data_IF_965916927498
#
_entry.id   IF_965916927498
#
_cell.length_a   1.000
_cell.length_b   1.000
_cell.length_c   1.000
_cell.angle_alpha   90.00
_cell.angle_beta   90.00
_cell.angle_gamma   90.00
#
_symmetry.space_group_name_H-M   'P 1'
#
loop_
_entity.id
_entity.type
_entity.pdbx_description
1 polymer ?
#
# COMPACT_ATOMS: atom_id res chain seq x y z
N UNK A 1 29.68 21.47 9.03
CA UNK A 1 28.73 22.29 8.32
C UNK A 1 27.38 21.47 7.96
N UNK A 2 26.01 22.43 8.65
CA UNK A 2 24.95 22.18 8.81
C UNK A 2 23.77 22.42 7.50
N UNK A 3 23.38 21.45 7.07
CA UNK A 3 22.45 21.64 5.96
C UNK A 3 21.29 21.60 6.69
N UNK A 4 19.94 22.38 6.40
CA UNK A 4 18.89 22.15 6.78
C UNK A 4 18.07 21.83 5.36
N UNK A 5 17.53 20.97 5.36
CA UNK A 5 16.49 20.26 3.98
C UNK A 5 14.82 19.93 4.61
N UNK A 6 13.99 20.78 4.02
CA UNK A 6 12.62 20.60 3.69
C UNK A 6 12.01 20.39 2.78
N UNK A 7 10.67 19.37 2.99
CA UNK A 7 10.00 19.46 1.58
C UNK A 7 8.62 19.76 2.14
N UNK A 8 8.20 20.76 0.59
CA UNK A 8 6.66 20.52 0.77
C UNK A 8 6.08 19.80 -0.48
N UNK A 9 5.12 18.84 -0.21
CA UNK A 9 4.61 17.78 -0.88
C UNK A 9 3.48 18.64 -1.84
N UNK A 10 3.72 18.68 -3.02
CA UNK A 10 2.33 19.46 -3.76
C UNK A 10 1.61 18.64 -3.88
N UNK A 11 1.72 17.35 -4.64
CA UNK A 11 0.58 16.05 -5.04
C UNK A 11 1.50 14.75 -4.66
N UNK A 12 0.47 13.88 -4.40
CA UNK A 12 0.83 12.06 -5.34
C UNK A 12 -0.04 11.66 -6.31
N UNK A 13 0.45 11.89 -7.36
CA UNK A 13 -0.69 11.75 -8.44
C UNK A 13 -1.07 10.16 -8.16
N UNK A 14 -0.30 9.32 -8.58
CA UNK A 14 -0.53 7.72 -8.18
C UNK A 14 0.11 6.95 -7.55
N UNK A 15 -0.24 5.90 -7.20
CA UNK A 15 0.57 4.93 -6.28
C UNK A 15 0.62 3.57 -6.96
N UNK A 16 1.17 3.04 -7.77
CA UNK A 16 1.60 1.88 -8.29
C UNK A 16 1.91 0.47 -7.62
N UNK A 17 1.15 -0.43 -7.12
CA UNK A 17 1.63 -1.41 -6.29
C UNK A 17 2.56 -2.32 -6.83
N UNK A 18 1.96 -2.62 -8.32
CA UNK A 18 2.68 -3.84 -9.00
C UNK A 18 3.95 -3.50 -9.54
N UNK A 19 4.17 -2.00 -10.15
CA UNK A 19 5.66 -1.54 -9.67
C UNK A 19 6.22 -1.12 -8.81
N UNK A 20 5.89 -1.33 -8.08
CA UNK A 20 6.35 -0.78 -6.11
C UNK A 20 7.35 0.42 -6.28
N UNK A 21 6.00 1.77 -7.28
CA UNK A 21 6.21 3.34 -7.19
C UNK A 21 5.23 3.97 -6.92
N UNK A 22 5.51 5.12 -6.63
CA UNK A 22 4.50 6.19 -6.67
C UNK A 22 5.22 7.43 -7.51
N UNK A 23 4.40 8.32 -7.98
CA UNK A 23 4.31 9.21 -8.71
C UNK A 23 3.87 10.72 -7.78
N UNK A 24 4.75 11.47 -7.21
CA UNK A 24 5.01 12.94 -7.03
C UNK A 24 5.18 13.73 -7.43
N UNK A 25 4.93 15.23 -6.92
CA UNK A 25 5.13 16.40 -7.50
C UNK A 25 5.44 17.25 -6.21
N UNK A 26 6.56 17.44 -5.66
CA UNK A 26 7.20 18.12 -4.01
C UNK A 26 8.60 19.10 -4.21
N UNK A 27 8.32 20.31 -3.24
CA UNK A 27 9.74 21.17 -3.83
C UNK A 27 10.78 20.75 -2.75
N UNK A 28 12.08 20.72 -2.86
CA UNK A 28 13.04 20.15 -2.15
C UNK A 28 13.71 21.67 -1.73
N UNK A 29 13.50 21.82 -0.31
CA UNK A 29 14.78 22.98 0.40
C UNK A 29 15.85 22.96 0.71
N UNK A 30 16.53 23.37 0.36
CA UNK A 30 17.89 22.88 1.54
C UNK A 30 18.45 24.24 1.73
N UNK A 31 19.05 24.95 3.14
CA UNK A 31 19.27 25.49 3.57
C UNK A 31 20.53 25.60 4.30
N UNK A 32 21.44 26.39 3.77
CA UNK A 32 22.83 26.18 4.64
C UNK A 32 23.00 27.87 4.65
N UNK A 33 24.34 27.96 5.56
CA UNK A 33 25.47 29.41 5.53
C UNK A 33 26.40 29.15 5.16
N UNK A 34 27.04 29.83 4.19
CA UNK A 34 28.57 30.02 3.63
C UNK A 34 28.90 31.14 3.91
N UNK A 35 29.97 31.90 4.88
CA UNK A 35 30.11 33.01 5.13
C UNK A 35 30.77 33.98 3.79
N UNK A 36 32.00 32.81 2.62
CA UNK A 36 32.53 33.54 1.59
C UNK A 36 31.48 33.95 0.71
N UNK A 37 29.86 33.79 0.78
CA UNK A 37 28.85 34.20 -0.03
C UNK A 37 28.31 35.98 0.61
N UNK A 38 28.73 36.15 1.93
CA UNK A 38 28.05 37.35 2.52
C UNK A 38 28.74 38.28 1.75
N UNK A 39 27.76 39.85 1.42
CA UNK A 39 27.72 40.37 0.51
C UNK A 39 28.12 41.67 1.16
N UNK A 40 28.53 42.76 1.16
CA UNK A 40 29.09 43.83 1.72
C UNK A 40 27.75 45.22 1.34
N UNK A 41 27.28 45.03 0.61
CA UNK A 41 26.10 45.71 0.26
C UNK A 41 24.86 45.46 0.81
N UNK A 42 24.30 44.49 1.43
CA UNK A 42 23.32 44.30 2.41
C UNK A 42 21.80 44.16 1.71
N UNK A 43 22.17 43.06 0.59
CA UNK A 43 21.27 43.10 -0.19
C UNK A 43 21.60 41.18 -0.79
N UNK A 44 20.24 40.55 -0.89
CA UNK A 44 20.19 39.37 -1.25
C UNK A 44 20.21 39.63 -3.18
N UNK A 45 20.57 38.10 -3.32
CA UNK A 45 20.92 38.40 -4.89
C UNK A 45 21.02 36.34 -5.48
N UNK A 46 20.66 36.23 -6.68
CA UNK A 46 20.27 35.06 -7.19
C UNK A 46 21.64 34.64 -7.81
N UNK A 47 22.20 33.48 -7.75
CA UNK A 47 23.13 32.77 -8.26
C UNK A 47 22.75 31.68 -9.02
N UNK A 48 23.59 30.69 -9.74
CA UNK A 48 23.44 29.49 -10.39
C UNK A 48 24.19 28.92 -9.32
N UNK A 49 23.17 27.15 -9.27
CA UNK A 49 23.75 26.43 -8.09
C UNK A 49 25.09 25.93 -8.35
N UNK A 50 25.67 25.75 -9.81
CA UNK A 50 26.67 25.48 -9.98
C UNK A 50 27.85 26.20 -9.53
N UNK A 51 27.50 27.86 -9.61
CA UNK A 51 28.55 28.47 -9.57
C UNK A 51 28.99 28.90 -8.15
N UNK A 52 28.36 27.77 -6.94
CA UNK A 52 28.87 27.90 -5.34
C UNK A 52 28.72 26.44 -5.37
N UNK A 53 29.36 26.28 -4.16
CA UNK A 53 29.39 25.12 -3.15
C UNK A 53 28.25 24.53 -2.63
N UNK A 54 27.62 23.35 -3.01
CA UNK A 54 26.34 22.69 -2.44
C UNK A 54 26.26 21.37 -1.77
N UNK A 55 25.78 21.25 -1.11
CA UNK A 55 25.53 19.57 -0.17
C UNK A 55 25.31 18.56 -1.08
N UNK A 56 25.02 18.78 -2.87
CA UNK A 56 24.89 17.73 -3.86
C UNK A 56 24.02 16.55 -3.15
N UNK A 57 23.00 17.15 -2.79
CA UNK A 57 21.90 16.45 -2.39
C UNK A 57 20.85 15.84 -4.13
N UNK A 58 20.53 14.09 -3.29
CA UNK A 58 20.04 13.82 -4.57
C UNK A 58 19.13 12.88 -3.81
N UNK A 59 17.04 12.93 -4.51
CA UNK A 59 16.47 12.13 -4.46
C UNK A 59 17.44 10.15 -4.66
N UNK A 60 17.31 9.89 -3.45
CA UNK A 60 18.05 8.19 -3.53
C UNK A 60 17.13 7.29 -4.54
N UNK A 61 15.71 7.13 -3.80
CA UNK A 61 15.00 6.11 -4.03
C UNK A 61 14.36 6.78 -5.81
N UNK A 62 15.12 7.73 -6.53
CA UNK A 62 14.32 7.76 -7.66
C UNK A 62 14.37 6.61 -8.94
N UNK A 63 13.65 7.07 -9.65
CA UNK A 63 13.44 6.01 -11.19
C UNK A 63 13.76 7.30 -12.17
N UNK A 64 12.21 7.36 -12.18
CA UNK A 64 11.98 8.44 -13.52
C UNK A 64 11.28 10.41 -13.09
N UNK A 65 12.62 10.68 -12.13
CA UNK A 65 12.47 11.78 -11.62
C UNK A 65 12.98 13.12 -12.41
N UNK A 66 12.02 13.66 -12.42
CA UNK A 66 12.73 15.08 -13.12
C UNK A 66 12.40 16.54 -12.21
N UNK A 67 14.12 17.08 -12.28
CA UNK A 67 13.58 18.57 -11.98
C UNK A 67 13.14 19.57 -12.96
N UNK A 68 11.81 20.03 -12.33
CA UNK A 68 11.16 20.90 -13.32
C UNK A 68 11.31 22.37 -13.07
N UNK A 69 12.27 22.81 -11.76
CA UNK A 69 12.19 24.39 -11.57
C UNK A 69 13.70 23.89 -10.23
N UNK A 70 14.51 25.24 -10.47
CA UNK A 70 15.41 25.55 -9.37
C UNK A 70 15.68 27.46 -9.41
N UNK A 71 15.77 27.14 -7.97
CA UNK A 71 16.48 28.39 -7.34
C UNK A 71 17.69 28.67 -6.49
N UNK A 72 17.93 29.66 -6.44
CA UNK A 72 18.80 29.92 -5.13
C UNK A 72 19.62 31.34 -4.97
N UNK A 73 18.95 31.56 -3.55
CA UNK A 73 18.81 32.88 -2.95
C UNK A 73 19.50 32.81 -2.19
N UNK A 74 20.71 33.94 -2.24
CA UNK A 74 21.36 33.85 -1.44
C UNK A 74 21.40 35.57 -0.30
N UNK A 75 21.14 35.11 0.82
CA UNK A 75 21.17 36.17 1.81
C UNK A 75 22.44 37.49 1.94
N UNK A 76 22.13 38.22 2.43
CA UNK A 76 23.10 39.60 2.59
C UNK A 76 24.25 38.63 3.99
N UNK A 77 23.70 38.23 4.77
CA UNK A 77 24.29 37.14 5.91
C UNK A 77 25.58 36.18 4.77
N UNK A 78 25.21 35.88 3.91
CA UNK A 78 25.67 34.57 3.35
C UNK A 78 25.08 33.66 3.33
N UNK A 79 23.56 33.61 4.14
CA UNK A 79 22.54 32.40 4.41
C UNK A 79 22.16 32.20 3.21
N UNK A 80 21.98 30.63 2.55
CA UNK A 80 21.86 30.70 0.93
C UNK A 80 20.49 29.35 1.47
N UNK A 81 19.38 30.02 0.24
CA UNK A 81 17.99 29.11 0.48
C UNK A 81 18.27 28.24 -0.99
N UNK A 82 18.75 27.04 -1.41
CA UNK A 82 18.16 26.77 -2.72
C UNK A 82 17.10 25.61 -2.50
N UNK A 83 16.09 26.10 -3.93
CA UNK A 83 15.11 25.62 -3.96
C UNK A 83 14.78 25.05 -5.77
N UNK A 84 14.03 23.28 -5.00
CA UNK A 84 13.92 22.51 -6.36
C UNK A 84 13.09 22.16 -6.67
N UNK A 85 11.98 21.92 -7.48
CA UNK A 85 10.78 21.41 -7.56
C UNK A 85 11.05 19.96 -8.36
N UNK A 86 10.85 19.02 -7.94
CA UNK A 86 10.68 17.88 -8.54
C UNK A 86 9.72 16.86 -8.93
N UNK A 87 8.89 16.34 -10.18
CA UNK A 87 7.94 15.61 -10.57
C UNK A 87 8.24 13.89 -11.09
N UNK A 88 7.98 12.98 -10.91
CA UNK A 88 7.75 12.16 -11.21
C UNK A 88 7.99 10.63 -10.19
N UNK A 89 8.67 9.85 -10.82
CA UNK A 89 8.41 8.19 -10.17
C UNK A 89 9.64 7.75 -8.76
N UNK A 90 9.18 7.89 -7.69
CA UNK A 90 10.00 7.09 -6.89
C UNK A 90 9.37 5.89 -6.47
N UNK A 91 10.79 4.80 -6.22
CA UNK A 91 10.32 3.91 -5.50
C UNK A 91 10.31 3.22 -4.43
N UNK A 92 9.53 2.29 -4.13
CA UNK A 92 9.51 2.07 -2.58
C UNK A 92 8.78 0.67 -2.30
N UNK A 93 9.58 -0.30 -1.33
CA UNK A 93 9.06 -1.33 -1.08
C UNK A 93 7.41 -1.64 -0.16
N UNK A 94 6.72 -2.22 -1.16
CA UNK A 94 5.24 -2.39 -0.75
C UNK A 94 5.52 -3.71 0.17
N UNK A 95 3.98 -3.71 1.30
CA UNK A 95 3.61 -4.77 2.24
C UNK A 95 2.31 -4.71 1.95
N UNK A 96 1.84 -5.53 1.21
CA UNK A 96 0.21 -5.76 0.93
C UNK A 96 -0.19 -7.09 1.91
N UNK A 97 0.76 -7.61 2.90
CA UNK A 97 -0.02 -8.91 3.55
C UNK A 97 -1.69 -8.50 4.41
N UNK A 98 -1.68 -7.49 4.54
CA UNK A 98 -3.08 -6.97 5.06
C UNK A 98 -3.88 -6.50 4.12
N UNK A 99 -3.70 -6.24 2.85
CA UNK A 99 -4.37 -5.91 1.53
C UNK A 99 -5.71 -6.35 1.33
N UNK A 100 -6.64 -5.19 1.60
CA UNK A 100 -7.17 -4.13 1.27
C UNK A 100 -6.72 -3.12 2.33
N UNK A 101 -6.85 -3.36 3.40
CA UNK A 101 -6.75 -3.01 4.80
C UNK A 101 -5.24 -2.57 5.17
N UNK A 102 -4.69 -2.03 4.55
CA UNK A 102 -3.16 -1.85 4.69
C UNK A 102 -2.69 -0.34 4.55
N UNK A 103 -1.89 -0.18 5.24
CA UNK A 103 -0.81 1.30 5.72
C UNK A 103 0.07 0.94 4.91
N UNK A 104 0.50 2.10 4.42
CA UNK A 104 2.28 1.90 3.48
C UNK A 104 2.50 3.31 3.82
N UNK A 105 4.05 3.07 3.76
CA UNK A 105 5.16 4.50 4.25
C UNK A 105 5.58 4.85 2.89
N UNK A 106 5.40 5.57 2.17
CA UNK A 106 5.82 6.28 0.93
C UNK A 106 6.86 6.99 0.86
N UNK A 107 8.60 6.71 1.18
CA UNK A 107 9.37 7.58 1.18
C UNK A 107 10.28 8.92 0.55
N UNK A 108 10.27 9.49 1.00
CA UNK A 108 11.55 10.29 -0.57
C UNK A 108 12.49 10.61 0.65
N UNK A 109 13.46 10.20 -0.10
CA UNK A 109 14.92 9.96 0.33
C UNK A 109 16.15 10.77 -0.04
N UNK A 110 16.47 11.73 0.48
CA UNK A 110 17.07 12.60 0.33
C UNK A 110 18.89 12.77 0.84
N UNK A 111 19.90 12.34 0.35
CA UNK A 111 21.07 11.74 0.65
C UNK A 111 22.36 12.74 -0.34
N UNK A 112 23.26 12.83 0.25
CA UNK A 112 24.35 12.84 -0.16
C UNK A 112 25.57 12.19 -0.47
N UNK A 113 25.58 11.70 -1.49
CA UNK A 113 26.63 10.44 -2.28
C UNK A 113 28.08 11.24 -2.26
N UNK A 114 28.70 12.22 -1.80
CA UNK A 114 29.79 13.14 -1.97
C UNK A 114 30.62 12.96 -0.78
N UNK A 115 29.82 13.32 0.52
CA UNK A 115 29.92 13.73 1.85
C UNK A 115 29.64 13.11 2.45
N UNK A 116 30.47 12.56 3.30
CA UNK A 116 30.75 11.49 4.51
C UNK A 116 30.20 12.64 5.80
N UNK A 117 29.23 11.87 7.23
CA UNK A 117 28.52 11.98 8.41
C UNK A 117 28.88 12.95 9.09
N UNK A 118 30.50 13.09 9.12
CA UNK A 118 31.67 13.77 9.92
C UNK A 118 32.24 15.61 8.75
N UNK A 119 31.49 15.64 7.48
CA UNK A 119 31.61 16.86 6.78
C UNK A 119 30.77 17.51 6.87
N UNK A 120 29.51 16.82 6.50
CA UNK A 120 28.11 17.57 6.45
C UNK A 120 27.37 17.00 7.47
N UNK A 121 26.71 17.66 8.56
CA UNK A 121 25.28 17.23 9.15
C UNK A 121 24.01 17.62 8.82
N UNK A 122 23.14 16.86 8.93
CA UNK A 122 22.09 17.03 7.62
C UNK A 122 20.85 17.29 9.03
N UNK A 123 19.76 18.68 9.18
CA UNK A 123 19.42 18.47 9.88
C UNK A 123 17.76 19.03 9.15
N UNK A 124 16.53 18.66 9.82
CA UNK A 124 14.78 18.83 9.30
C UNK A 124 15.04 20.40 9.40
N UNK A 125 14.37 21.10 8.76
CA UNK A 125 13.80 22.35 8.25
C UNK A 125 12.08 21.89 8.64
N UNK A 126 11.64 22.10 9.92
CA UNK A 126 10.44 21.66 10.38
C UNK A 126 9.28 22.98 9.28
N UNK A 127 10.15 24.24 9.30
CA UNK A 127 9.55 24.83 9.08
C UNK A 127 8.77 25.36 7.63
N UNK A 128 9.98 24.53 6.50
CA UNK A 128 9.79 24.19 4.99
C UNK A 128 9.40 22.66 4.41
N UNK A 129 8.80 22.33 5.62
CA UNK A 129 8.63 20.56 6.05
C UNK A 129 7.05 20.59 6.02
N UNK A 130 6.16 20.85 4.98
CA UNK A 130 4.49 20.67 5.09
C UNK A 130 4.22 19.77 4.15
N UNK A 131 2.80 19.87 3.79
CA UNK A 131 2.13 19.28 2.63
C UNK A 131 1.05 19.82 2.54
N UNK A 132 0.27 19.87 0.91
CA UNK A 132 -0.82 20.40 0.28
C UNK A 132 -1.65 20.04 1.08
N UNK A 133 -2.81 21.02 1.76
CA UNK A 133 -4.22 20.27 2.24
C UNK A 133 -5.07 19.10 1.48
N UNK A 134 -4.91 19.34 0.45
CA UNK A 134 -5.92 18.19 -0.75
C UNK A 134 -5.11 17.87 -1.47
N UNK A 135 -4.46 16.58 -1.51
CA UNK A 135 -3.96 15.70 -2.30
C UNK A 135 -4.83 14.78 -3.13
N UNK A 136 -4.57 14.66 -5.05
CA UNK A 136 -5.12 13.84 -5.66
C UNK A 136 -5.46 12.84 -5.62
N UNK A 137 -4.43 11.73 -4.87
CA UNK A 137 -4.27 10.53 -4.76
C UNK A 137 -5.65 9.95 -4.65
N UNK A 138 -5.73 8.82 -5.53
CA UNK A 138 -7.04 7.89 -5.53
C UNK A 138 -7.01 7.17 -4.62
N UNK A 139 -7.86 6.50 -3.82
CA UNK A 139 -8.14 5.42 -2.91
C UNK A 139 -7.14 5.27 -1.90
N UNK A 140 -6.57 6.66 -1.76
CA UNK A 140 -5.48 6.67 -0.21
C UNK A 140 -6.06 7.63 -0.01
N UNK A 141 -5.72 7.65 1.60
CA UNK A 141 -5.47 8.98 2.34
C UNK A 141 -3.98 9.08 2.89
N UNK A 142 -3.09 10.60 2.88
CA UNK A 142 -2.02 10.66 3.48
C UNK A 142 -2.86 11.39 4.88
N UNK A 143 -2.03 10.80 5.73
CA UNK A 143 -2.23 11.20 7.33
C UNK A 143 -1.20 11.88 7.66
N UNK A 144 0.03 11.57 7.95
CA UNK A 144 1.17 12.14 8.48
C UNK A 144 2.08 11.66 7.73
N UNK A 145 3.47 13.35 7.45
CA UNK A 145 4.69 13.05 6.92
C UNK A 145 5.56 12.65 8.08
N UNK A 146 6.29 11.70 8.33
CA UNK A 146 7.40 11.59 9.44
C UNK A 146 8.51 11.79 8.89
N UNK A 147 9.69 12.55 9.72
CA UNK A 147 10.94 12.66 9.44
C UNK A 147 12.28 12.30 10.03
N UNK A 148 13.02 11.49 9.39
CA UNK A 148 14.25 10.83 10.21
C UNK A 148 15.60 10.90 9.53
N UNK A 149 16.47 11.52 10.18
CA UNK A 149 18.03 11.36 9.78
C UNK A 149 18.01 10.10 9.85
N UNK A 150 19.22 9.61 9.24
CA UNK A 150 19.64 8.25 8.80
C UNK A 150 21.25 7.69 8.61
N UNK A 151 21.66 6.95 8.38
CA UNK A 151 23.00 7.36 7.81
C UNK A 151 23.07 5.49 6.59
N UNK A 152 23.09 6.12 5.56
CA UNK A 152 22.94 5.15 4.44
C UNK A 152 24.54 4.71 4.67
N UNK A 153 24.39 3.15 4.79
CA UNK A 153 25.58 2.28 4.78
C UNK A 153 26.19 1.52 3.18
N UNK A 154 26.68 1.99 3.09
CA UNK A 154 27.20 1.20 1.25
C UNK A 154 28.55 0.18 1.76
N UNK A 155 28.50 -0.85 1.10
CA UNK A 155 29.67 -2.13 1.62
C UNK A 155 30.96 -1.07 1.14
N UNK A 156 30.85 -0.53 0.56
CA UNK A 156 32.65 0.05 0.12
C UNK A 156 32.94 1.43 0.84
N UNK A 157 31.86 2.17 1.50
CA UNK A 157 32.29 3.10 2.13
C UNK A 157 32.07 3.39 3.81
N UNK A 158 33.00 3.16 4.45
CA UNK A 158 33.68 3.21 6.15
C UNK A 158 32.40 3.75 6.39
N UNK A 159 32.05 5.10 6.19
CA UNK A 159 31.20 5.89 7.10
C UNK A 159 30.11 6.35 6.45
N UNK A 160 29.69 5.50 5.34
CA UNK A 160 28.21 5.91 4.64
C UNK A 160 28.33 7.40 4.88
N UNK A 161 26.73 7.48 4.45
CA UNK A 161 25.84 8.91 3.54
C UNK A 161 25.10 9.10 4.73
N UNK A 162 25.25 10.59 4.93
CA UNK A 162 23.93 10.98 5.53
C UNK A 162 22.79 11.16 4.81
N UNK A 163 21.35 10.71 5.10
CA UNK A 163 20.33 10.73 4.68
C UNK A 163 19.11 11.03 5.17
N UNK A 164 18.29 12.21 4.78
CA UNK A 164 16.80 12.67 5.06
C UNK A 164 15.93 11.77 4.78
N UNK A 165 15.60 11.18 5.85
CA UNK A 165 14.02 10.44 4.85
C UNK A 165 12.31 11.30 5.38
N UNK A 166 11.49 11.20 4.13
CA UNK A 166 10.83 12.22 4.91
C UNK A 166 9.32 11.09 4.34
N UNK A 167 8.83 10.28 5.62
CA UNK A 167 7.92 8.98 5.27
C UNK A 167 6.78 9.13 5.34
N UNK A 168 5.75 9.28 3.93
CA UNK A 168 4.47 9.74 4.30
C UNK A 168 3.39 8.54 4.29
N UNK A 169 2.78 8.35 5.48
CA UNK A 169 1.49 7.82 5.87
C UNK A 169 0.63 7.49 4.94
N UNK A 170 0.32 6.56 4.40
CA UNK A 170 -0.38 6.11 3.42
C UNK A 170 -1.51 4.88 3.80
N UNK A 171 -2.96 5.78 3.73
CA UNK A 171 -3.56 4.83 4.36
C UNK A 171 -4.54 4.28 3.10
N UNK A 172 -4.62 2.91 2.76
CA UNK A 172 -5.91 2.50 1.67
C UNK A 172 -6.99 2.73 2.47
N UNK A 173 -8.19 3.18 1.55
CA UNK A 173 -9.72 2.83 1.31
C UNK A 173 -10.12 1.76 1.14
N UNK A 174 -10.64 1.03 1.52
CA UNK A 174 -11.26 -0.55 1.30
C UNK A 174 -12.55 -0.72 0.71
N UNK A 175 -13.28 0.22 0.83
CA UNK A 175 -14.67 0.32 0.54
C UNK A 175 -15.00 0.00 -1.05
N UNK A 176 -13.93 0.33 -1.80
CA UNK A 176 -13.60 -0.31 -3.53
C UNK A 176 -13.92 -1.78 -3.30
N UNK A 177 -13.20 -2.23 -2.53
CA UNK A 177 -12.62 -4.26 -2.71
C UNK A 177 -13.98 -4.70 -1.84
N UNK A 178 -14.33 -3.75 -0.92
CA UNK A 178 -15.56 -4.53 -0.05
C UNK A 178 -16.51 -4.65 -0.59
N UNK A 179 -16.94 -3.39 -1.61
CA UNK A 179 -17.97 -3.19 -2.02
C UNK A 179 -18.23 -4.18 -3.34
N UNK A 180 -17.09 -4.24 -4.43
CA UNK A 180 -17.06 -4.62 -5.41
C UNK A 180 -16.54 -6.15 -5.77
N UNK A 181 -16.08 -7.02 -4.45
CA UNK A 181 -15.01 -7.92 -4.86
C UNK A 181 -15.83 -9.05 -3.50
N UNK A 182 -15.59 -8.15 -2.10
CA UNK A 182 -16.78 -8.94 -1.66
C UNK A 182 -17.83 -9.45 -1.59
N UNK A 183 -18.78 -8.45 -1.68
CA UNK A 183 -20.41 -8.32 -1.92
C UNK A 183 -20.43 -9.64 -3.04
N UNK A 184 -19.97 -9.40 -3.75
CA UNK A 184 -20.50 -10.20 -4.83
C UNK A 184 -20.29 -12.03 -5.04
N UNK A 185 -18.90 -11.81 -4.20
CA UNK A 185 -18.48 -13.29 -3.55
C UNK A 185 -19.26 -13.86 -2.74
N UNK A 186 -19.62 -13.02 -1.72
CA UNK A 186 -20.80 -13.48 -0.44
C UNK A 186 -21.92 -13.89 -1.48
N UNK A 187 -22.78 -13.20 -2.08
CA UNK A 187 -23.93 -13.30 -2.82
C UNK A 187 -23.79 -14.80 -3.39
N UNK A 188 -22.84 -14.97 -4.09
CA UNK A 188 -21.73 -16.42 -4.76
C UNK A 188 -21.78 -17.61 -3.66
N UNK A 189 -21.59 -17.44 -2.36
CA UNK A 189 -21.20 -18.59 -1.48
C UNK A 189 -22.64 -18.69 -0.90
N UNK A 190 -23.36 -17.79 -0.50
CA UNK A 190 -24.74 -17.76 0.05
C UNK A 190 -25.64 -18.43 -0.97
N UNK A 191 -25.30 -18.48 -2.45
CA UNK A 191 -26.47 -19.25 -3.55
C UNK A 191 -26.27 -21.28 -3.47
N UNK A 192 -24.84 -20.87 -3.19
CA UNK A 192 -24.45 -22.81 -2.93
C UNK A 192 -24.97 -23.17 -1.41
N UNK A 193 -25.09 -22.22 -0.33
CA UNK A 193 -26.01 -22.39 0.80
C UNK A 193 -27.27 -23.01 1.29
N UNK A 194 -28.02 -22.13 -0.54
CA UNK A 194 -29.54 -22.46 -0.41
C UNK A 194 -29.62 -24.03 -0.92
N UNK A 195 -29.25 -24.76 -1.47
CA UNK A 195 -28.58 -26.29 -1.84
C UNK A 195 -29.29 -27.34 -0.33
N UNK A 196 -29.08 -26.74 0.70
CA UNK A 196 -29.21 -27.48 1.78
C UNK A 196 -31.00 -27.57 2.26
N UNK A 197 -31.59 -26.26 1.57
CA UNK A 197 -33.00 -25.84 1.76
C UNK A 197 -33.66 -26.91 0.87
N UNK A 198 -33.02 -27.39 0.04
CA UNK A 198 -34.16 -28.15 -1.03
C UNK A 198 -34.43 -29.66 -0.58
N UNK A 199 -35.51 -30.08 -0.65
CA UNK A 199 -35.63 -31.67 -0.48
C UNK A 199 -34.85 -32.58 -1.33
N UNK A 200 -34.57 -33.20 -1.03
CA UNK A 200 -33.75 -34.37 -0.71
C UNK A 200 -34.27 -35.16 -2.33
N UNK A 201 -35.16 -35.39 -2.57
CA UNK A 201 -36.01 -36.30 -3.68
C UNK A 201 -35.40 -35.08 -4.98
N UNK A 202 -35.08 -33.68 -5.06
CA UNK A 202 -35.05 -32.76 -6.02
C UNK A 202 -33.35 -33.00 -6.82
N UNK A 203 -32.72 -33.62 -6.77
CA UNK A 203 -31.30 -33.89 -7.31
C UNK A 203 -31.18 -32.90 -8.32
N UNK A 204 -31.92 -33.04 -9.30
CA UNK A 204 -31.46 -32.00 -10.64
C UNK A 204 -31.24 -30.38 -10.51
N UNK A 205 -32.14 -29.78 -9.12
CA UNK A 205 -31.91 -28.49 -9.01
C UNK A 205 -30.75 -28.02 -7.62
N UNK A 206 -30.47 -29.22 -7.57
CA UNK A 206 -29.97 -29.34 -5.98
C UNK A 206 -28.23 -29.16 -6.81
N UNK A 207 -27.61 -29.87 -7.46
CA UNK A 207 -26.61 -30.48 -8.63
C UNK A 207 -26.83 -29.47 -9.59
N UNK A 208 -27.51 -28.27 -10.21
CA UNK A 208 -27.50 -27.41 -10.60
C UNK A 208 -27.20 -26.25 -9.90
N UNK A 209 -27.40 -25.76 -8.90
CA UNK A 209 -26.99 -25.01 -7.80
C UNK A 209 -25.63 -24.68 -7.70
N UNK A 210 -25.52 -25.92 -7.15
CA UNK A 210 -23.93 -26.17 -6.63
C UNK A 210 -23.29 -25.90 -7.87
N UNK A 211 -23.44 -26.45 -9.00
CA UNK A 211 -22.49 -26.59 -10.00
C UNK A 211 -22.15 -25.02 -10.86
N UNK A 212 -23.63 -24.61 -10.93
CA UNK A 212 -23.71 -22.73 -11.12
C UNK A 212 -22.99 -21.81 -10.33
N UNK A 213 -22.69 -22.24 -8.87
CA UNK A 213 -22.24 -21.58 -7.86
C UNK A 213 -20.97 -21.54 -7.96
N UNK A 214 -20.19 -22.77 -8.16
CA UNK A 214 -19.04 -23.04 -8.53
C UNK A 214 -18.31 -22.62 -9.41
N UNK A 215 -18.89 -22.77 -10.60
CA UNK A 215 -18.96 -22.15 -11.61
C UNK A 215 -18.78 -20.50 -11.92
N UNK A 216 -20.09 -20.30 -11.14
CA UNK A 216 -19.87 -18.53 -11.31
C UNK A 216 -18.84 -18.05 -9.95
N UNK A 217 -18.43 -18.48 -9.26
CA UNK A 217 -17.42 -18.29 -8.56
C UNK A 217 -16.37 -18.35 -9.01
N UNK A 218 -15.35 -19.36 -9.66
CA UNK A 218 -14.52 -19.64 -10.36
C UNK A 218 -14.74 -18.51 -11.62
N UNK A 219 -15.36 -18.31 -12.39
CA UNK A 219 -15.56 -16.70 -13.62
C UNK A 219 -15.25 -15.80 -13.18
N UNK A 220 -15.91 -15.90 -11.59
CA UNK A 220 -16.24 -14.26 -10.69
C UNK A 220 -13.74 -14.39 -10.46
N UNK A 221 -13.21 -15.03 -9.69
CA UNK A 221 -12.27 -15.27 -9.94
C UNK A 221 -11.08 -14.87 -10.76
N UNK A 222 -11.66 -15.60 -12.05
CA UNK A 222 -10.82 -15.26 -13.34
C UNK A 222 -10.56 -13.80 -13.44
N UNK A 223 -12.12 -13.66 -13.89
CA UNK A 223 -12.65 -11.62 -14.33
C UNK A 223 -11.99 -11.14 -12.83
N UNK A 224 -11.58 -11.38 -12.03
CA UNK A 224 -11.08 -10.18 -10.77
C UNK A 224 -9.49 -9.99 -10.59
N UNK A 225 -9.11 -11.48 -11.06
CA UNK A 225 -7.48 -11.61 -10.23
C UNK A 225 -6.57 -10.73 -11.40
N UNK A 226 -7.11 -9.90 -12.74
CA UNK A 226 -6.41 -9.30 -13.28
C UNK A 226 -6.33 -7.73 -12.95
N UNK A 227 -6.99 -7.58 -11.74
CA UNK A 227 -7.06 -6.30 -11.10
C UNK A 227 -5.99 -6.27 -10.07
N UNK A 228 -5.88 -7.31 -9.50
CA UNK A 228 -5.05 -7.98 -8.22
C UNK A 228 -3.36 -7.51 -8.68
N UNK A 229 -2.84 -6.38 -7.59
CA UNK A 229 -1.62 -6.77 -7.83
C UNK A 229 -1.12 -8.07 -7.38
N UNK A 230 0.15 -8.64 -8.80
CA UNK A 230 0.85 -9.50 -8.58
C UNK A 230 1.91 -9.64 -7.89
N UNK A 231 1.68 -9.90 -6.67
CA UNK A 231 2.89 -10.29 -5.56
C UNK A 231 3.26 -11.95 -5.41
N UNK A 232 4.14 -12.38 -4.76
CA UNK A 232 4.95 -13.35 -4.57
C UNK A 232 4.12 -13.93 -3.09
N UNK A 233 3.38 -13.46 -2.58
CA UNK A 233 2.87 -14.26 -1.10
C UNK A 233 1.19 -13.73 -1.40
N UNK A 234 0.78 -14.44 -0.35
CA UNK A 234 -1.06 -14.51 -0.17
C UNK A 234 -1.30 -13.06 0.59
N UNK A 235 -2.03 -12.42 0.26
CA UNK A 235 -2.60 -11.27 0.99
C UNK A 235 -4.12 -11.74 1.68
N UNK A 236 -4.21 -10.97 2.71
CA UNK A 236 -5.34 -11.21 3.89
C UNK A 236 -6.91 -11.44 2.43
N UNK A 237 -6.40 -10.11 1.61
CA UNK A 237 -7.68 -10.48 1.01
C UNK A 237 -7.91 -12.53 -0.21
N UNK A 238 -6.95 -12.43 -0.60
CA UNK A 238 -6.38 -14.14 -1.25
C UNK A 238 -6.86 -15.02 -0.38
N UNK A 239 -6.39 -14.87 1.34
CA UNK A 239 -7.06 -15.85 1.95
C UNK A 239 -8.14 -16.14 2.36
N UNK A 240 -8.93 -15.14 2.67
CA UNK A 240 -10.54 -15.29 2.69
C UNK A 240 -11.34 -15.46 1.18
N UNK A 241 -10.67 -14.94 0.22
CA UNK A 241 -11.15 -15.25 -1.38
C UNK A 241 -11.10 -17.21 -1.49
N UNK A 242 -9.93 -17.57 -1.30
CA UNK A 242 -9.53 -18.96 -1.14
C UNK A 242 -10.16 -20.13 -0.36
N UNK A 243 -10.59 -19.52 1.28
CA UNK A 243 -11.97 -19.74 1.95
C UNK A 243 -12.99 -20.16 1.55
N UNK A 244 -13.36 -19.03 0.98
CA UNK A 244 -14.75 -19.03 0.09
C UNK A 244 -14.78 -20.26 -0.61
N UNK A 245 -13.72 -20.09 -1.60
CA UNK A 245 -13.69 -21.00 -2.70
C UNK A 245 -13.52 -22.65 -2.04
N UNK A 246 -12.65 -23.06 -0.83
CA UNK A 246 -13.14 -24.12 -0.60
C UNK A 246 -14.83 -24.68 0.19
N UNK A 247 -15.39 -23.41 0.98
CA UNK A 247 -16.49 -24.03 1.27
C UNK A 247 -17.29 -23.93 0.27
N UNK A 248 -17.47 -23.31 -1.14
CA UNK A 248 -18.44 -23.89 -2.27
C UNK A 248 -17.94 -24.78 -2.78
N UNK A 249 -16.28 -25.22 -2.77
CA UNK A 249 -16.40 -26.44 -3.00
C UNK A 249 -16.97 -27.98 -2.45
N UNK A 250 -16.54 -27.55 -1.05
CA UNK A 250 -17.37 -28.27 0.10
C UNK A 250 -18.79 -28.33 0.26
N UNK A 251 -20.14 -27.52 0.05
CA UNK A 251 -20.95 -27.81 -0.53
C UNK A 251 -21.37 -28.71 -1.49
N UNK A 252 -20.41 -28.41 -3.06
CA UNK A 252 -20.63 -29.32 -3.90
C UNK A 252 -20.26 -30.79 -3.18
N UNK A 253 -19.68 -31.10 -2.77
CA UNK A 253 -19.22 -32.40 -2.49
C UNK A 253 -20.15 -32.77 -1.81
N UNK A 254 -20.56 -31.92 -0.79
CA UNK A 254 -21.88 -32.25 0.31
C UNK A 254 -23.18 -32.67 -0.75
N UNK A 255 -23.32 -32.18 -1.43
CA UNK A 255 -24.41 -32.28 -2.45
C UNK A 255 -24.35 -33.44 -2.86
N UNK A 256 -23.10 -34.09 -3.42
CA UNK A 256 -23.31 -35.01 -4.35
C UNK A 256 -23.10 -35.99 -3.15
N UNK A 257 -22.54 -35.93 -2.37
CA UNK A 257 -22.80 -36.78 -1.19
C UNK A 257 -24.36 -37.79 -0.56
N UNK A 258 -25.00 -36.05 -0.46
CA UNK A 258 -26.44 -36.08 -0.08
C UNK A 258 -27.21 -36.94 -0.77
N UNK A 259 -26.99 -36.91 -2.71
CA UNK A 259 -27.34 -37.81 -3.50
C UNK A 259 -27.07 -39.01 -3.93
N UNK A 260 -26.27 -39.38 -3.42
CA UNK A 260 -25.54 -40.67 -3.29
C UNK A 260 -26.21 -41.33 -2.14
N UNK A 261 -26.76 -40.81 -1.32
CA UNK A 261 -27.26 -40.95 0.05
C UNK A 261 -28.71 -41.25 -0.30
N UNK A 262 -29.49 -40.72 -1.12
CA UNK A 262 -30.35 -40.67 -0.95
C UNK A 262 -30.81 -41.57 -2.58
N UNK A 263 -29.82 -42.30 -3.01
CA UNK A 263 -29.81 -43.00 -4.01
C UNK A 263 -30.04 -44.51 -3.62
N UNK A 264 -29.17 -44.48 -2.24
CA UNK A 264 -28.58 -46.13 -1.69
C UNK A 264 -29.64 -46.19 -0.41
N UNK A 265 -31.45 -45.56 -0.80
CA UNK A 265 -32.30 -45.67 0.41
C UNK A 265 -32.13 -45.03 1.70
N UNK A 266 -31.06 -44.46 2.03
CA UNK A 266 -30.44 -43.73 3.11
C UNK A 266 -31.17 -42.28 3.62
N UNK A 267 -32.48 -42.16 3.38
CA UNK A 267 -33.16 -40.64 3.01
C UNK A 267 -32.63 -40.03 4.49
N UNK A 268 -33.10 -40.64 5.49
CA UNK A 268 -32.85 -40.44 6.78
C UNK A 268 -31.65 -39.31 7.18
N UNK A 269 -30.50 -40.31 6.47
CA UNK A 269 -29.20 -39.40 6.56
C UNK A 269 -29.20 -38.42 6.44
N UNK A 270 -29.13 -38.52 4.51
CA UNK A 270 -29.31 -37.41 3.57
C UNK A 270 -29.71 -36.40 4.22
N UNK A 271 -31.26 -36.35 4.38
CA UNK A 271 -31.85 -35.66 5.40
C UNK A 271 -30.96 -34.79 7.09
N UNK A 272 -30.44 -35.45 7.63
CA UNK A 272 -30.13 -35.33 8.73
C UNK A 272 -28.82 -34.28 8.50
N UNK A 273 -27.92 -34.63 7.20
CA UNK A 273 -26.76 -34.43 7.09
C UNK A 273 -26.82 -33.09 6.12
N UNK A 274 -28.08 -32.48 5.48
CA UNK A 274 -28.31 -31.18 5.10
C UNK A 274 -28.74 -30.76 6.35
N UNK A 275 -29.38 -31.34 7.40
CA UNK A 275 -29.85 -30.57 8.54
C UNK A 275 -28.69 -29.96 9.28
N UNK A 276 -27.85 -30.72 9.63
CA UNK A 276 -26.42 -30.21 10.14
C UNK A 276 -25.64 -28.71 9.49
N UNK A 277 -25.49 -29.23 7.69
CA UNK A 277 -25.14 -27.95 6.87
C UNK A 277 -25.92 -27.04 7.13
N UNK A 278 -26.71 -26.67 7.38
CA UNK A 278 -27.53 -25.73 7.63
C UNK A 278 -27.29 -24.41 8.57
N UNK A 279 -26.59 -25.40 10.03
CA UNK A 279 -25.72 -24.81 10.79
C UNK A 279 -24.59 -24.66 10.93
N UNK A 280 -23.39 -25.36 10.39
CA UNK A 280 -22.42 -25.76 10.32
C UNK A 280 -21.41 -24.56 9.25
N UNK A 281 -22.20 -24.33 7.63
CA UNK A 281 -22.12 -23.65 6.85
C UNK A 281 -21.72 -22.08 7.32
N UNK A 282 -23.40 -21.60 7.70
CA UNK A 282 -23.06 -20.12 8.50
C UNK A 282 -21.90 -20.21 9.27
N UNK A 283 -21.91 -21.04 10.39
CA UNK A 283 -21.30 -20.82 11.72
C UNK A 283 -19.64 -21.15 10.76
N UNK A 284 -19.32 -21.79 10.29
CA UNK A 284 -18.23 -21.59 9.30
C UNK A 284 -17.44 -20.69 8.25
N UNK A 285 -18.83 -19.74 7.65
CA UNK A 285 -18.70 -18.43 6.86
C UNK A 285 -18.30 -17.68 7.65
N UNK A 286 -19.09 -17.17 8.93
CA UNK A 286 -18.72 -16.20 9.57
C UNK A 286 -17.46 -15.91 10.49
N UNK A 287 -17.15 -17.31 10.52
CA UNK A 287 -15.88 -17.23 11.35
C UNK A 287 -14.59 -17.15 10.23
N UNK A 288 -14.62 -17.77 8.80
CA UNK A 288 -13.70 -17.60 7.82
C UNK A 288 -13.73 -15.76 7.77
N UNK A 289 -14.96 -15.15 7.42
CA UNK A 289 -15.29 -13.78 7.40
C UNK A 289 -14.53 -12.57 8.60
N UNK A 290 -14.62 -13.31 9.98
CA UNK A 290 -14.32 -12.55 11.24
C UNK A 290 -12.80 -12.88 11.16
N UNK A 291 -12.16 -14.01 11.14
CA UNK A 291 -10.50 -14.38 10.82
C UNK A 291 -9.97 -13.68 9.56
N UNK A 292 -10.87 -13.17 8.39
CA UNK A 292 -10.02 -12.29 7.51
C UNK A 292 -10.49 -11.00 7.81
N UNK A 293 -11.02 -10.08 8.69
CA UNK A 293 -11.46 -9.16 9.20
C UNK A 293 -10.32 -8.95 10.01
N UNK A 294 -10.20 -9.28 11.24
CA UNK A 294 -9.43 -9.95 12.67
C UNK A 294 -7.71 -9.44 11.79
N UNK A 295 -7.46 -10.70 10.74
CA UNK A 295 -6.20 -10.69 10.20
C UNK A 295 -5.38 -8.95 9.66
N UNK A 296 -6.64 -8.80 9.04
CA UNK A 296 -6.12 -7.26 8.35
C UNK A 296 -6.39 -6.05 9.74
N UNK A 297 -7.25 -6.08 10.04
CA UNK A 297 -6.97 -5.29 11.33
C UNK A 297 -6.08 -5.17 12.04
N UNK A 298 -5.80 -6.39 12.82
CA UNK A 298 -4.54 -6.51 14.07
C UNK A 298 -3.18 -6.17 13.68
N UNK A 299 -2.86 -6.35 11.66
CA UNK A 299 -2.01 -5.98 11.39
C UNK A 299 -1.84 -4.96 10.86
N UNK A 300 -2.84 -4.36 10.73
CA UNK A 300 -2.72 -2.58 10.08
C UNK A 300 -2.48 -2.10 11.37
N UNK A 301 -2.71 -2.05 12.62
CA UNK A 301 -2.60 -1.38 13.82
C UNK A 301 -0.79 -1.83 14.28
N UNK A 302 -0.10 -3.01 14.33
CA UNK A 302 1.18 -4.00 14.86
C UNK A 302 2.16 -3.39 14.11
N UNK A 303 2.63 -2.75 13.11
CA UNK A 303 3.69 -2.14 12.76
C UNK A 303 4.11 -1.44 13.50
N UNK A 304 3.68 -0.23 14.60
CA UNK A 304 4.40 0.90 15.67
C UNK A 304 5.07 0.26 16.85
N UNK A 305 5.18 -0.82 16.76
CA UNK A 305 6.18 -1.46 18.04
C UNK A 305 6.99 -2.71 17.52
N UNK A 306 8.17 -2.52 17.26
CA UNK A 306 9.50 -2.88 16.21
C UNK A 306 10.61 -2.50 16.27
#
# INVERSE_FOLDING_TARGET
MVVQVGIYLYDIFRIDETRQTFEADFYLTLRWHDPRLACKNGRAYEKDLSDIWHPHAFVRNRRDLVQTYESVEIAPDGSVVCGQRFQGLLSYPLDLKSFPLDRQILPIQITSFVYSPDQIQWAFDEQGTSKADKLSVLNWSIESMDTSVSIYRVAQVENGFVSCNFDMQARRFPAYYLTKVVLPLMLISFTSYLVFWLKTDQVIPQVSISVTAILGLITYWFTFQQNLPRIPYLTALDKYLISLMLLVFATLVQTVVTVNLADADQESLAVTTDQWMRWIFPALFLLVTSLAFQMGFRRSQGETEG
#
